data_IF_366315870695
#
_entry.id   IF_366315870695
#
_cell.length_a   1.000
_cell.length_b   1.000
_cell.length_c   1.000
_cell.angle_alpha   90.00
_cell.angle_beta   90.00
_cell.angle_gamma   90.00
#
_symmetry.space_group_name_H-M   'P 1'
#
loop_
_entity.id
_entity.type
_entity.pdbx_description
1 polymer ?
#
# COMPACT_ATOMS: atom_id res chain seq x y z
N UNK A 1 -3.92 4.09 3.59
CA UNK A 1 -3.25 3.19 4.89
C UNK A 1 -1.88 3.42 5.14
N UNK A 2 -1.35 3.70 5.96
CA UNK A 2 -0.05 3.92 6.51
C UNK A 2 0.94 2.54 7.12
N UNK A 3 -0.30 1.68 7.30
CA UNK A 3 0.41 -0.02 7.99
C UNK A 3 -0.80 -0.51 8.00
N UNK A 4 -0.65 -2.33 7.81
CA UNK A 4 -1.23 -2.78 8.00
C UNK A 4 -1.89 -3.11 9.56
N UNK A 5 -1.09 -2.81 10.91
CA UNK A 5 -1.98 -2.49 11.90
C UNK A 5 -2.82 -1.90 11.70
N UNK A 6 -2.62 -0.27 11.16
CA UNK A 6 -4.00 -0.01 11.17
C UNK A 6 -5.21 -0.14 10.25
N UNK A 7 -5.54 -1.18 9.50
CA UNK A 7 -6.39 -1.93 9.06
C UNK A 7 -6.96 -3.08 9.91
N UNK A 8 -5.94 -4.00 10.39
CA UNK A 8 -6.20 -4.70 11.45
C UNK A 8 -7.08 -4.45 12.95
N UNK A 9 -6.42 -2.95 13.22
CA UNK A 9 -7.21 -2.08 14.10
C UNK A 9 -8.70 -1.59 14.04
N UNK A 10 -9.14 -1.30 12.69
CA UNK A 10 -10.49 -1.29 12.03
C UNK A 10 -11.12 -2.24 11.92
N UNK A 11 -11.01 -3.19 11.01
CA UNK A 11 -11.10 -4.72 10.47
C UNK A 11 -11.47 -5.64 11.06
N UNK A 12 -10.58 -5.77 11.98
CA UNK A 12 -10.12 -7.06 12.59
C UNK A 12 -9.68 -8.19 11.66
N UNK A 13 -10.49 -9.35 12.07
CA UNK A 13 -9.92 -10.40 10.89
C UNK A 13 -10.52 -10.20 9.60
N UNK A 14 -11.15 -9.39 9.32
CA UNK A 14 -11.57 -9.15 7.73
C UNK A 14 -10.51 -8.14 6.83
N UNK A 15 -9.44 -7.68 8.00
CA UNK A 15 -8.34 -6.70 6.79
C UNK A 15 -8.00 -7.70 6.11
N UNK A 16 -7.40 -9.12 6.38
CA UNK A 16 -6.58 -9.95 5.66
C UNK A 16 -6.90 -10.11 4.12
N UNK A 17 -8.51 -10.16 4.32
CA UNK A 17 -9.97 -10.81 3.23
C UNK A 17 -9.49 -9.33 2.35
N UNK A 18 -9.34 -8.03 3.08
CA UNK A 18 -9.60 -7.04 2.07
C UNK A 18 -8.53 -6.55 1.65
N UNK A 19 -6.98 -6.81 1.92
CA UNK A 19 -5.74 -6.62 1.23
C UNK A 19 -5.60 -7.66 0.29
N UNK A 20 -6.26 -8.87 0.37
CA UNK A 20 -6.03 -10.37 -0.62
C UNK A 20 -7.23 -9.78 -1.89
N UNK A 21 -7.99 -9.06 -1.85
CA UNK A 21 -9.06 -8.72 -2.74
C UNK A 21 -8.50 -6.89 -3.55
N UNK A 22 -7.36 -6.75 -3.16
CA UNK A 22 -6.76 -5.50 -3.69
C UNK A 22 -5.97 -6.13 -4.87
N UNK A 23 -5.84 -5.40 -5.96
CA UNK A 23 -5.24 -6.20 -7.20
C UNK A 23 -3.80 -5.71 -7.31
N UNK A 24 -4.09 -3.77 -6.48
CA UNK A 24 -2.77 -2.78 -6.79
C UNK A 24 -2.18 -2.72 -5.47
N UNK A 25 -0.80 -3.12 -4.91
CA UNK A 25 -0.29 -2.67 -3.61
C UNK A 25 0.54 -1.23 -3.82
N UNK A 26 0.59 -0.37 -3.78
CA UNK A 26 1.40 0.70 -3.76
C UNK A 26 2.17 1.01 -1.79
N UNK A 27 3.31 0.70 -1.96
CA UNK A 27 4.20 0.94 -0.67
C UNK A 27 5.45 2.19 -1.12
N UNK A 28 4.84 3.29 -0.46
CA UNK A 28 5.80 4.75 -0.27
C UNK A 28 6.93 4.81 0.73
N UNK A 29 6.89 3.66 1.42
CA UNK A 29 8.24 3.81 2.34
C UNK A 29 7.29 3.51 3.95
N UNK A 30 7.74 3.13 4.55
CA UNK A 30 7.43 3.00 6.03
C UNK A 30 8.51 1.92 7.25
N UNK A 31 8.14 2.27 8.42
CA UNK A 31 9.16 1.52 9.43
C UNK A 31 8.20 0.78 10.26
N UNK A 32 7.03 -0.06 9.65
CA UNK A 32 6.60 -0.60 10.70
C UNK A 32 6.34 -2.08 10.21
N UNK A 33 7.30 -2.63 11.15
CA UNK A 33 7.96 -3.79 11.32
C UNK A 33 7.00 -5.77 10.19
N UNK A 34 5.66 -5.13 10.45
CA UNK A 34 5.18 -6.19 9.90
C UNK A 34 4.36 -5.98 8.34
N UNK A 35 4.24 -4.85 8.00
CA UNK A 35 4.44 -3.86 6.43
C UNK A 35 5.36 -4.63 5.81
N UNK A 36 6.63 -4.06 6.46
CA UNK A 36 7.92 -4.53 5.65
C UNK A 36 7.98 -6.00 5.60
N UNK A 37 7.79 -7.24 6.57
CA UNK A 37 7.92 -8.21 6.58
C UNK A 37 7.37 -8.66 4.83
N UNK A 38 6.10 -8.10 5.49
CA UNK A 38 4.99 -9.19 4.17
C UNK A 38 5.40 -8.04 3.11
N UNK A 39 5.70 -7.14 2.80
CA UNK A 39 6.43 -6.45 1.18
C UNK A 39 7.49 -7.35 1.15
N UNK A 40 8.36 -7.56 1.62
CA UNK A 40 9.67 -8.80 2.14
C UNK A 40 8.76 -9.71 1.49
N UNK A 41 8.35 -10.71 1.98
CA UNK A 41 7.63 -11.94 2.02
C UNK A 41 6.75 -11.77 -0.21
N UNK A 42 5.95 -10.85 -0.18
CA UNK A 42 5.48 -10.19 -1.56
C UNK A 42 6.64 -10.30 -3.05
N UNK A 43 7.38 -9.63 -2.36
CA UNK A 43 8.63 -9.31 -3.38
C UNK A 43 8.99 -11.09 -3.73
N UNK A 44 9.43 -11.96 -2.69
CA UNK A 44 9.74 -13.04 -3.17
C UNK A 44 11.36 -13.22 -2.58
N UNK A 45 11.64 -14.36 -3.41
CA UNK A 45 13.20 -14.50 -3.56
C UNK A 45 13.82 -14.76 -4.92
N UNK A 46 15.19 -14.08 -4.93
CA UNK A 46 16.03 -14.96 -6.35
C UNK A 46 16.79 -15.67 -6.00
N UNK A 47 17.12 -16.80 -6.79
CA UNK A 47 18.22 -18.22 -6.69
C UNK A 47 20.00 -17.00 -7.02
N UNK A 48 20.74 -17.12 -5.91
CA UNK A 48 21.90 -16.89 -6.19
C UNK A 48 23.20 -17.95 -6.04
N UNK A 49 23.95 -17.63 -7.19
CA UNK A 49 25.18 -19.12 -6.72
C UNK A 49 25.45 -18.73 -5.75
N UNK A 50 26.18 -19.48 -4.79
CA UNK A 50 27.41 -19.36 -3.79
C UNK A 50 28.03 -20.25 -3.85
N UNK A 51 29.28 -19.44 -3.70
CA UNK A 51 30.67 -20.10 -4.06
C UNK A 51 30.90 -20.30 -2.82
N UNK A 52 31.45 -21.85 -1.51
CA UNK A 52 32.37 -22.07 -1.06
C UNK A 52 33.45 -22.20 -1.35
N UNK A 53 34.69 -21.46 -1.16
CA UNK A 53 36.27 -22.62 -1.40
C UNK A 53 36.48 -22.99 0.14
N UNK A 54 37.04 -24.40 0.48
CA UNK A 54 37.82 -25.02 1.19
C UNK A 54 38.86 -25.19 0.90
N UNK A 55 39.43 -24.70 1.87
CA UNK A 55 41.59 -24.86 2.00
C UNK A 55 41.37 -25.66 3.51
N UNK A 56 42.04 -27.14 2.88
CA UNK A 56 42.33 -27.81 4.11
C UNK A 56 43.51 -27.96 3.57
N UNK A 57 44.46 -27.25 5.17
CA UNK A 57 45.79 -27.45 4.94
C UNK A 57 46.35 -28.42 5.95
N UNK A 58 46.18 -29.84 4.84
CA UNK A 58 47.16 -30.74 5.29
C UNK A 58 48.21 -31.27 4.48
N UNK A 59 48.90 -32.42 4.97
CA UNK A 59 50.33 -32.67 4.16
C UNK A 59 49.74 -33.23 2.57
N UNK A 60 48.80 -32.60 2.14
CA UNK A 60 48.31 -32.88 0.54
C UNK A 60 47.33 -31.58 0.80
N UNK A 61 47.26 -30.59 -0.41
CA UNK A 61 46.30 -29.48 -0.69
C UNK A 61 45.71 -29.68 -1.40
N UNK A 62 44.11 -30.42 -0.69
CA UNK A 62 43.08 -30.41 -1.55
C UNK A 62 42.30 -28.71 -1.46
N UNK A 63 41.83 -28.80 -2.65
CA UNK A 63 40.65 -27.55 -2.84
C UNK A 63 39.45 -27.64 -3.49
N UNK A 64 38.33 -27.97 -2.54
CA UNK A 64 37.12 -28.25 -2.67
C UNK A 64 36.55 -26.96 -2.64
N UNK A 65 35.46 -26.68 -4.11
CA UNK A 65 34.37 -25.81 -4.55
C UNK A 65 33.04 -26.76 -4.64
N UNK A 66 32.54 -26.18 -3.75
CA UNK A 66 31.40 -26.45 -3.53
C UNK A 66 30.07 -25.53 -4.13
N UNK A 67 29.48 -25.62 -4.74
CA UNK A 67 28.42 -24.48 -5.80
C UNK A 67 27.67 -24.99 -4.77
N UNK A 68 26.61 -24.42 -3.81
CA UNK A 68 25.59 -23.95 -3.95
C UNK A 68 24.43 -23.16 -4.06
N UNK A 69 23.42 -23.46 -4.62
CA UNK A 69 21.95 -22.50 -5.02
C UNK A 69 21.33 -21.99 -3.48
N UNK A 70 20.97 -20.56 -3.17
CA UNK A 70 20.62 -19.94 -2.07
C UNK A 70 19.57 -19.42 -2.50
N UNK A 71 18.44 -19.37 -2.10
CA UNK A 71 17.16 -18.24 -2.01
C UNK A 71 17.86 -17.20 -1.20
N UNK A 72 17.98 -15.80 -1.81
CA UNK A 72 17.87 -14.65 -0.82
C UNK A 72 16.66 -13.97 -1.17
N UNK A 73 16.05 -13.19 -0.40
CA UNK A 73 14.88 -12.29 -0.92
C UNK A 73 15.66 -11.43 -1.64
N UNK A 74 14.69 -11.17 -2.68
CA UNK A 74 14.84 -9.69 -3.44
C UNK A 74 15.12 -8.45 -2.78
N UNK A 75 14.47 -8.27 -1.56
CA UNK A 75 14.96 -7.13 -0.74
C UNK A 75 14.57 -7.21 0.38
N UNK A 76 15.44 -6.78 1.61
CA UNK A 76 15.61 -7.77 3.45
C UNK A 76 14.78 -6.80 3.51
N UNK A 77 13.81 -6.85 4.61
CA UNK A 77 12.91 -5.77 5.76
C UNK A 77 14.20 -4.75 5.95
N UNK A 78 15.50 -4.96 6.23
CA UNK A 78 16.61 -3.68 6.76
C UNK A 78 16.39 -2.62 5.26
N UNK A 79 16.09 -3.35 4.08
CA UNK A 79 16.78 -2.66 2.80
C UNK A 79 15.53 -2.30 2.63
N UNK A 80 13.97 -2.43 2.69
CA UNK A 80 13.37 -1.66 2.34
C UNK A 80 12.73 -0.71 3.34
N UNK A 81 13.42 -1.07 4.79
CA UNK A 81 13.39 -0.33 5.79
C UNK A 81 14.13 1.57 5.69
N UNK A 82 14.85 1.50 4.82
CA UNK A 82 16.09 2.32 4.64
C UNK A 82 15.64 2.95 2.72
N UNK A 83 15.10 2.60 2.50
CA UNK A 83 15.06 2.70 1.11
C UNK A 83 14.71 3.98 0.92
N UNK A 84 15.25 4.92 -0.10
CA UNK A 84 14.94 6.19 -0.66
C UNK A 84 13.75 6.92 -0.52
N UNK A 85 13.56 7.81 0.42
CA UNK A 85 12.17 8.55 0.49
C UNK A 85 11.73 8.82 -0.70
N UNK A 86 12.56 9.19 -2.16
CA UNK A 86 11.79 9.29 -3.36
C UNK A 86 11.17 8.11 -4.01
N UNK A 87 11.78 6.77 -3.43
CA UNK A 87 11.44 5.53 -4.36
C UNK A 87 10.25 5.06 -3.54
N UNK A 88 9.88 4.29 -4.70
CA UNK A 88 8.36 3.25 -4.18
C UNK A 88 8.09 2.03 -4.43
N UNK A 89 7.77 0.87 -4.22
CA UNK A 89 7.36 -0.71 -4.60
C UNK A 89 6.08 -0.55 -4.92
N UNK A 90 5.54 -0.87 -6.70
CA UNK A 90 4.40 -0.73 -6.89
C UNK A 90 4.22 -2.38 -7.24
N UNK A 91 3.56 -2.87 -6.55
CA UNK A 91 2.94 -4.35 -6.90
C UNK A 91 1.65 -4.27 -7.83
N UNK A 92 1.90 -5.50 -8.81
CA UNK A 92 0.00 -5.29 -9.21
C UNK A 92 0.07 -6.85 -9.93
N UNK A 93 -0.90 -7.31 -10.23
CA UNK A 93 -1.48 -8.89 -9.95
C UNK A 93 -1.08 -9.29 -11.14
N UNK A 94 -0.70 -10.41 -11.37
CA UNK A 94 0.12 -10.76 -12.41
C UNK A 94 1.36 -10.24 -13.26
N UNK A 95 1.81 -9.98 -12.75
CA UNK A 95 3.23 -9.09 -13.30
C UNK A 95 3.77 -8.58 -12.07
N UNK A 96 5.27 -9.19 -12.36
CA UNK A 96 6.60 -8.68 -11.49
C UNK A 96 6.34 -7.77 -10.31
N UNK A 97 6.97 -7.48 -9.42
CA UNK A 97 6.79 -6.28 -8.57
C UNK A 97 7.85 -5.07 -9.39
N UNK A 98 7.60 -3.88 -9.36
CA UNK A 98 8.27 -2.65 -10.17
C UNK A 98 8.99 -1.42 -8.83
N UNK A 99 10.16 -1.61 -8.64
CA UNK A 99 10.59 -0.57 -7.87
C UNK A 99 10.95 0.66 -8.77
N UNK A 100 10.48 1.69 -8.15
CA UNK A 100 10.29 3.08 -9.22
C UNK A 100 9.84 4.57 -8.14
N UNK A 101 11.01 5.50 -9.24
CA UNK A 101 10.74 6.86 -8.50
C UNK A 101 9.15 7.48 -8.58
N UNK A 102 9.25 8.01 -7.25
CA UNK A 102 7.85 8.58 -6.51
C UNK A 102 7.29 10.21 -7.57
N UNK A 103 6.52 9.91 -8.00
CA UNK A 103 6.45 10.93 -8.84
C UNK A 103 5.92 12.55 -8.01
N UNK A 104 6.83 13.40 -8.78
CA UNK A 104 7.32 14.77 -8.17
C UNK A 104 5.83 15.31 -8.19
N UNK A 105 5.48 16.27 -7.51
CA UNK A 105 3.82 16.57 -7.14
C UNK A 105 3.78 18.02 -7.73
N UNK A 106 5.43 18.72 -7.51
CA UNK A 106 5.43 20.46 -8.03
C UNK A 106 5.22 20.11 -9.58
N UNK A 107 5.49 19.01 -10.35
CA UNK A 107 5.73 19.26 -11.86
C UNK A 107 4.43 19.15 -12.26
N UNK A 108 3.32 18.32 -11.36
CA UNK A 108 1.77 18.42 -11.81
C UNK A 108 1.00 19.53 -12.16
N UNK A 109 0.62 19.75 -13.42
CA UNK A 109 -0.27 21.20 -13.82
C UNK A 109 -0.88 21.65 -13.37
N UNK A 110 -1.68 21.00 -12.23
CA UNK A 110 -2.39 21.63 -10.77
C UNK A 110 -2.19 21.45 -10.03
N UNK A 111 -0.58 21.56 -9.91
CA UNK A 111 -0.29 21.58 -8.46
C UNK A 111 -0.29 23.38 -7.44
N UNK A 112 -0.45 24.34 -8.63
CA UNK A 112 -0.74 25.74 -8.26
C UNK A 112 -1.77 25.78 -7.66
N UNK A 113 -2.78 25.28 -7.45
CA UNK A 113 -4.34 25.06 -6.81
C UNK A 113 -4.03 24.01 -5.13
N UNK A 114 -3.11 23.81 -5.15
CA UNK A 114 -2.93 23.15 -3.72
C UNK A 114 -2.04 23.90 -2.88
N UNK A 115 -2.78 23.50 -1.12
CA UNK A 115 -2.38 24.53 -0.05
C UNK A 115 -0.63 24.54 -0.43
N UNK A 116 0.13 23.69 -0.42
CA UNK A 116 1.68 24.13 -0.75
C UNK A 116 2.12 24.68 -1.51
N UNK A 117 1.30 25.07 -2.37
CA UNK A 117 1.66 25.76 -3.37
C UNK A 117 1.37 27.49 -3.36
N UNK A 118 0.68 27.47 -2.62
CA UNK A 118 -0.38 28.83 -2.17
C UNK A 118 -0.95 28.59 -0.90
N UNK A 119 -0.66 29.38 -0.05
CA UNK A 119 -1.64 28.60 1.98
C UNK A 119 -2.99 29.39 1.34
N UNK A 120 -3.74 30.51 0.62
CA UNK A 120 -4.86 30.56 -0.24
C UNK A 120 -5.79 29.55 -0.41
N UNK A 121 -4.94 28.80 -0.82
CA UNK A 121 -5.48 27.32 -1.67
C UNK A 121 -5.95 26.25 -0.11
N UNK A 122 -5.55 26.53 1.24
CA UNK A 122 -5.79 25.77 2.17
C UNK A 122 -7.40 25.73 2.13
N UNK A 123 -8.05 24.35 2.36
CA UNK A 123 -9.34 24.34 2.78
C UNK A 123 -9.69 24.91 3.79
N UNK A 124 -10.89 25.68 4.08
CA UNK A 124 -11.46 26.33 5.13
C UNK A 124 -12.84 25.17 6.13
N UNK A 125 -12.59 24.28 6.58
CA UNK A 125 -13.29 23.61 7.16
C UNK A 125 -14.86 24.57 7.61
N UNK A 126 -14.72 25.51 8.62
CA UNK A 126 -15.44 26.43 9.11
C UNK A 126 -16.00 27.23 8.26
N UNK A 127 -15.88 27.88 7.32
CA UNK A 127 -16.00 28.46 6.44
C UNK A 127 -17.32 27.57 5.26
N UNK A 128 -16.69 26.31 5.11
CA UNK A 128 -17.09 24.95 4.22
C UNK A 128 -18.60 25.12 4.83
N UNK A 129 -18.88 24.60 6.68
CA UNK A 129 -19.67 24.48 7.44
C UNK A 129 -20.53 25.48 7.31
N UNK A 130 -19.99 26.65 7.29
CA UNK A 130 -21.03 28.07 7.45
C UNK A 130 -21.57 28.12 6.06
N UNK A 131 -21.32 27.63 5.07
CA UNK A 131 -22.00 28.00 4.02
C UNK A 131 -23.46 27.28 3.98
N UNK A 132 -24.23 28.09 4.30
CA UNK A 132 -25.85 27.67 4.36
C UNK A 132 -26.18 26.50 3.42
N UNK A 133 -26.49 25.27 3.66
CA UNK A 133 -27.17 24.58 2.24
C UNK A 133 -27.99 25.34 1.55
N UNK A 134 -27.80 25.20 0.08
CA UNK A 134 -28.61 25.62 -0.63
C UNK A 134 -29.96 25.51 -0.37
N UNK A 135 -31.09 26.48 0.05
CA UNK A 135 -31.81 26.31 0.12
C UNK A 135 -32.93 25.41 -1.18
N UNK A 136 -32.81 24.30 -1.48
CA UNK A 136 -33.62 23.79 -2.62
C UNK A 136 -35.03 24.29 -2.49
N UNK A 137 -35.09 24.95 -3.53
CA UNK A 137 -36.22 25.55 -4.20
C UNK A 137 -37.61 24.49 -3.93
N UNK A 138 -38.76 25.00 -3.78
CA UNK A 138 -39.70 24.02 -3.97
C UNK A 138 -40.25 23.68 -4.99
N UNK A 139 -39.84 24.29 -6.31
CA UNK A 139 -39.76 23.67 -7.51
C UNK A 139 -38.89 22.71 -7.73
N UNK A 140 -38.02 22.55 -7.30
CA UNK A 140 -37.51 21.18 -7.42
C UNK A 140 -37.96 19.94 -6.32
N UNK A 141 -38.81 19.41 -7.57
CA UNK A 141 -39.78 18.08 -6.95
C UNK A 141 -38.82 16.89 -7.18
N UNK A 142 -38.40 16.37 -5.75
CA UNK A 142 -37.88 14.85 -6.00
C UNK A 142 -39.60 14.15 -5.86
N UNK A 143 -39.39 13.00 -6.72
CA UNK A 143 -40.35 12.74 -6.82
C UNK A 143 -40.35 11.39 -5.60
N UNK A 144 -41.35 12.20 -4.37
CA UNK A 144 -41.10 10.86 -3.23
C UNK A 144 -41.64 9.55 -3.54
N UNK A 145 -41.44 8.00 -3.95
CA UNK A 145 -41.79 7.26 -3.97
C UNK A 145 -42.10 7.14 -2.39
N UNK A 146 -43.65 7.14 -1.74
CA UNK A 146 -43.89 6.40 -0.70
C UNK A 146 -43.74 5.02 -0.74
N UNK A 147 -43.06 4.18 -0.37
CA UNK A 147 -42.74 2.94 -0.30
C UNK A 147 -43.76 2.60 1.38
N UNK A 148 -45.05 1.82 0.71
CA UNK A 148 -46.13 1.46 1.27
C UNK A 148 -45.29 0.52 2.55
N UNK A 149 -45.82 0.48 4.08
CA UNK A 149 -45.44 -0.51 4.89
C UNK A 149 -45.50 -1.77 5.24
N UNK A 150 -46.54 -2.21 3.86
CA UNK A 150 -46.52 -3.70 3.36
C UNK A 150 -45.32 -4.10 2.51
N UNK A 151 -44.63 -3.56 2.01
CA UNK A 151 -44.01 -3.66 1.06
C UNK A 151 -42.84 -3.18 1.52
N UNK A 152 -42.18 -3.44 2.41
CA UNK A 152 -41.30 -3.24 3.72
C UNK A 152 -40.77 -4.78 3.69
N UNK A 153 -39.82 -5.59 3.30
CA UNK A 153 -38.87 -7.17 3.72
C UNK A 153 -39.12 -6.98 5.34
N UNK A 154 -39.96 -8.36 5.82
CA UNK A 154 -39.40 -8.98 7.06
C UNK A 154 -38.50 -8.82 7.25
N UNK A 155 -38.17 -8.04 8.76
CA UNK A 155 -36.37 -8.14 9.01
C UNK A 155 -36.73 -9.79 9.50
N UNK A 156 -36.27 -10.48 9.42
CA UNK A 156 -35.40 -12.21 8.88
C UNK A 156 -34.57 -11.91 10.38
N UNK A 157 -34.91 -11.51 11.77
CA UNK A 157 -34.31 -12.13 12.67
C UNK A 157 -33.82 -13.75 12.55
N UNK A 158 -32.23 -13.88 12.64
CA UNK A 158 -31.19 -14.74 12.32
C UNK A 158 -30.09 -14.27 13.40
#
# INVERSE_FOLDING_TARGET
LQSQSQLKAIYKDNADTIVGNCDTTLFLGGKEKTTLKEISEILGKETIDSFNTSETRGRELSHGLNFQKLGKELMTQDEIAVMDGGKCILQLRGVRPFFSDKFDITKHPKYKYLSDADPKNAFDMEKHLRRRPAIVKPDEVFDYYEIDAADLPEDTEA
#
